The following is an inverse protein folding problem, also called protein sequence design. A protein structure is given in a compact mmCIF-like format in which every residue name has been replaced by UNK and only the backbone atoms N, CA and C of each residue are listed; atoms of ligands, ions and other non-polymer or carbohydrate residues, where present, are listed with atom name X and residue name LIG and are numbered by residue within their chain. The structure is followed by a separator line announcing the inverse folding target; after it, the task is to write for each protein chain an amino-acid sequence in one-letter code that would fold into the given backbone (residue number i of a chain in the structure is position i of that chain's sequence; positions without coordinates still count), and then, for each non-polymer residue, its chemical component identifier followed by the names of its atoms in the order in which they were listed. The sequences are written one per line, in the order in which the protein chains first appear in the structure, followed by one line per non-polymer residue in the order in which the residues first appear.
data_IF_731120548396
#
_entry.id   IF_731120548396
#
_cell.length_a   1.000
_cell.length_b   1.000
_cell.length_c   1.000
_cell.angle_alpha   90.00
_cell.angle_beta   90.00
_cell.angle_gamma   90.00
#
_symmetry.space_group_name_H-M   'P 1'
#
loop_
_entity.id
_entity.type
_entity.pdbx_description
1 polymer ?
#
# COMPACT_ATOMS: atom_id res chain seq x y z
N UNK A 1 -1.37 37.66 29.95
CA UNK A 1 -3.07 37.31 30.12
C UNK A 1 -3.27 36.89 28.56
N UNK A 2 -3.47 35.55 28.52
CA UNK A 2 -3.55 35.11 26.89
C UNK A 2 -5.16 35.01 26.71
N UNK A 3 -5.69 35.91 26.01
CA UNK A 3 -6.90 36.22 25.75
C UNK A 3 -7.91 34.72 25.30
N UNK A 4 -9.28 34.55 25.32
CA UNK A 4 -9.74 33.30 25.28
C UNK A 4 -9.88 32.87 24.27
N UNK A 5 -9.50 33.87 23.34
CA UNK A 5 -10.17 33.22 21.69
C UNK A 5 -9.07 33.33 21.34
N UNK A 6 -7.53 33.23 21.90
CA UNK A 6 -6.30 33.02 21.69
C UNK A 6 -6.05 31.36 21.95
N UNK A 7 -6.45 31.09 22.73
CA UNK A 7 -6.42 29.79 23.54
C UNK A 7 -7.33 29.06 22.63
N UNK A 8 -8.63 29.34 21.97
CA UNK A 8 -9.45 28.39 21.43
C UNK A 8 -8.96 28.40 19.99
N UNK A 9 -8.13 29.11 19.56
CA UNK A 9 -7.39 28.78 17.95
C UNK A 9 -6.42 28.15 18.29
N UNK A 10 -5.48 28.46 19.25
CA UNK A 10 -4.90 27.24 19.73
C UNK A 10 -4.99 25.76 20.14
N UNK A 11 -6.11 25.91 20.43
CA UNK A 11 -6.79 23.73 20.69
C UNK A 11 -7.08 23.50 19.59
N UNK A 12 -7.51 24.02 18.49
CA UNK A 12 -8.36 23.58 17.27
C UNK A 12 -7.31 24.13 16.72
N UNK A 13 -6.53 24.12 16.64
CA UNK A 13 -4.77 24.34 15.59
C UNK A 13 -4.06 23.00 16.24
N UNK A 14 -4.50 22.61 17.31
CA UNK A 14 -3.49 21.09 17.97
C UNK A 14 -4.81 19.82 17.61
N UNK A 15 -6.15 20.32 17.60
CA UNK A 15 -6.89 19.24 17.09
C UNK A 15 -6.91 18.68 15.19
N UNK A 16 -6.88 19.80 15.10
CA UNK A 16 -6.42 19.37 13.13
C UNK A 16 -4.89 18.72 12.97
N UNK A 17 -3.94 19.06 13.61
CA UNK A 17 -2.81 18.17 13.79
C UNK A 17 -2.44 17.35 14.11
N UNK A 18 -3.40 16.70 15.15
CA UNK A 18 -3.71 15.53 15.57
C UNK A 18 -4.39 14.44 14.56
N UNK A 19 -4.92 14.72 13.86
CA UNK A 19 -5.86 14.29 12.68
C UNK A 19 -4.61 13.17 12.19
N UNK A 20 -5.17 11.51 13.41
CA UNK A 20 -3.95 10.63 12.42
C UNK A 20 -3.84 10.67 11.19
N UNK A 21 -2.96 10.73 10.56
CA UNK A 21 -2.60 9.94 9.48
C UNK A 21 -3.08 8.50 8.91
N UNK A 22 -3.92 7.78 9.24
CA UNK A 22 -4.36 6.82 8.56
C UNK A 22 -4.14 6.89 6.83
N UNK A 23 -3.51 6.68 6.61
CA UNK A 23 -3.10 6.40 5.20
C UNK A 23 -3.74 4.88 5.19
N UNK A 24 -4.83 5.03 4.64
CA UNK A 24 -5.28 3.89 4.27
C UNK A 24 -4.48 3.16 2.93
N UNK A 25 -4.68 1.63 3.71
CA UNK A 25 -3.34 0.71 2.60
C UNK A 25 -4.11 0.14 1.58
N UNK A 26 -4.24 0.32 0.74
CA UNK A 26 -4.36 -0.07 -0.83
C UNK A 26 -3.73 -1.47 -0.82
N UNK A 27 -4.48 -2.72 -0.73
CA UNK A 27 -3.64 -4.05 -0.95
C UNK A 27 -3.79 -4.42 -2.30
N UNK A 28 -3.03 -4.84 -3.15
CA UNK A 28 -3.85 -5.60 -4.47
C UNK A 28 -2.95 -6.38 -4.90
N UNK A 29 -2.89 -7.69 -5.87
CA UNK A 29 -2.72 -8.43 -6.37
C UNK A 29 -2.34 -8.66 -7.70
N UNK A 30 -1.77 -9.54 -8.13
CA UNK A 30 -1.69 -10.39 -9.72
C UNK A 30 -3.31 -10.73 -9.65
N UNK A 31 -4.12 -10.92 -11.18
CA UNK A 31 -5.30 -11.31 -11.74
C UNK A 31 -5.53 -13.31 -11.32
N UNK A 32 -4.59 -13.91 -11.77
CA UNK A 32 -4.19 -15.53 -11.25
C UNK A 32 -4.30 -15.91 -9.61
N UNK A 33 -5.02 -17.10 -9.51
CA UNK A 33 -5.91 -17.61 -8.50
C UNK A 33 -4.65 -17.11 -7.07
N UNK A 34 -3.58 -17.56 -7.03
CA UNK A 34 -2.43 -17.33 -6.27
C UNK A 34 -2.36 -16.01 -5.59
N UNK A 35 -2.85 -14.41 -6.58
CA UNK A 35 -3.00 -13.48 -6.24
C UNK A 35 -4.03 -13.11 -5.17
N UNK A 36 -4.84 -13.70 -5.93
CA UNK A 36 -6.28 -14.12 -5.10
C UNK A 36 -5.99 -14.10 -3.64
N UNK A 37 -5.43 -15.52 -3.63
CA UNK A 37 -5.47 -15.85 -1.83
C UNK A 37 -4.16 -15.62 -1.26
N UNK A 38 -2.68 -14.56 -1.78
CA UNK A 38 -2.15 -14.26 -1.29
C UNK A 38 -2.60 -12.46 -0.88
N UNK A 39 -3.28 -12.08 -1.73
CA UNK A 39 -3.68 -10.45 -1.31
C UNK A 39 -4.79 -10.80 -0.56
N UNK A 40 -5.63 -11.70 -0.20
CA UNK A 40 -6.33 -11.58 0.80
C UNK A 40 -5.94 -12.06 2.19
N UNK A 41 -4.60 -12.81 1.97
CA UNK A 41 -3.86 -13.02 3.41
C UNK A 41 -3.72 -11.64 3.93
N UNK A 42 -2.77 -10.62 3.52
CA UNK A 42 -2.46 -9.35 3.45
C UNK A 42 -3.42 -8.64 3.92
N UNK A 43 -4.54 -8.25 3.37
CA UNK A 43 -5.71 -7.89 3.68
C UNK A 43 -6.44 -8.45 4.87
N UNK A 44 -6.57 -9.09 5.20
CA UNK A 44 -6.83 -10.10 6.66
C UNK A 44 -6.09 -9.43 7.74
N UNK A 45 -4.64 -9.48 7.58
CA UNK A 45 -3.99 -9.65 8.78
C UNK A 45 -3.60 -8.01 8.80
N UNK A 46 -3.70 -7.39 8.13
CA UNK A 46 -3.60 -5.60 8.11
C UNK A 46 -4.79 -5.65 8.75
N UNK A 47 -6.60 -6.00 8.51
CA UNK A 47 -7.63 -5.33 9.64
C UNK A 47 -7.43 -5.73 10.46
N UNK A 48 -6.97 -6.89 10.72
CA UNK A 48 -6.59 -7.85 11.81
C UNK A 48 -5.81 -6.66 13.15
N UNK A 49 -4.87 -5.93 12.63
CA UNK A 49 -4.22 -5.24 13.09
C UNK A 49 -4.26 -4.09 13.36
N UNK A 50 -5.87 -3.63 13.16
CA UNK A 50 -6.67 -2.46 13.14
C UNK A 50 -6.16 -1.56 11.69
N UNK A 51 -5.05 -1.45 10.59
CA UNK A 51 -4.55 -1.31 9.66
C UNK A 51 -5.91 -0.98 8.65
N UNK A 52 -6.46 0.37 8.33
CA UNK A 52 -7.31 0.46 7.45
C UNK A 52 -7.15 0.04 6.54
N UNK A 53 -7.84 -0.76 5.16
CA UNK A 53 -7.00 -0.76 3.77
C UNK A 53 -8.80 -0.95 2.32
N UNK A 54 -7.72 -0.43 1.09
CA UNK A 54 -8.40 -0.38 0.28
C UNK A 54 -8.19 -1.60 -0.75
N UNK A 55 -9.61 -2.80 -1.22
CA UNK A 55 -9.56 -3.83 -1.58
C UNK A 55 -9.26 -3.42 -3.18
N UNK A 56 -7.46 -3.86 -3.76
CA UNK A 56 -7.44 -3.95 -4.95
C UNK A 56 -6.89 -5.03 -5.21
N UNK A 57 -7.73 -6.10 -5.09
CA UNK A 57 -7.26 -7.57 -5.11
C UNK A 57 -7.12 -8.00 -6.56
N UNK A 58 -6.41 -8.48 -7.35
CA UNK A 58 -6.72 -9.41 -8.51
C UNK A 58 -6.83 -8.20 -9.74
N UNK A 59 -5.88 -7.01 -9.89
CA UNK A 59 -6.04 -5.70 -10.28
C UNK A 59 -5.54 -6.17 -12.05
N UNK A 60 -4.65 -7.48 -12.06
CA UNK A 60 -4.48 -7.55 -13.65
C UNK A 60 -3.28 -8.26 -13.89
N UNK A 61 -2.36 -8.72 -14.88
CA UNK A 61 -0.85 -9.22 -14.96
C UNK A 61 0.01 -8.24 -14.42
N UNK A 62 1.32 -9.06 -14.29
CA UNK A 62 2.12 -8.45 -13.96
C UNK A 62 2.42 -6.98 -14.50
N UNK A 63 2.74 -6.32 -15.73
CA UNK A 63 2.84 -5.34 -15.61
C UNK A 63 1.86 -4.18 -15.29
N UNK A 64 0.25 -5.08 -14.94
CA UNK A 64 -0.62 -3.85 -14.81
C UNK A 64 -0.42 -3.41 -13.43
N UNK A 65 0.15 -3.73 -12.23
CA UNK A 65 0.25 -4.77 -11.11
C UNK A 65 1.86 -3.50 -10.71
N UNK A 66 2.67 -3.77 -11.66
CA UNK A 66 4.17 -2.86 -11.51
C UNK A 66 3.73 -1.64 -11.79
N UNK A 67 3.00 -1.23 -12.87
CA UNK A 67 2.66 0.24 -13.24
C UNK A 67 1.98 0.84 -12.18
N UNK A 68 0.85 0.09 -11.28
CA UNK A 68 0.32 0.42 -10.51
C UNK A 68 1.07 1.11 -8.85
N UNK A 69 2.06 -0.17 -8.59
CA UNK A 69 2.51 0.72 -7.47
C UNK A 69 3.84 1.43 -7.72
N UNK A 70 4.37 1.46 -9.06
CA UNK A 70 5.24 2.54 -8.91
C UNK A 70 4.90 3.97 -9.35
N UNK A 71 3.59 4.08 -9.84
CA UNK A 71 2.54 5.11 -9.62
C UNK A 71 2.13 5.37 -8.57
N UNK A 72 2.35 4.51 -7.68
CA UNK A 72 1.61 4.88 -6.32
C UNK A 72 -0.09 5.21 -6.07
N UNK A 73 -0.58 3.95 -7.22
CA UNK A 73 -2.35 3.49 -7.51
C UNK A 73 -2.28 2.42 -6.26
N UNK A 74 -1.65 1.61 -5.97
CA UNK A 74 -1.69 0.84 -4.72
C UNK A 74 -0.54 0.99 -3.83
N UNK A 75 -0.26 0.40 -3.04
CA UNK A 75 0.93 0.32 -1.79
C UNK A 75 1.45 -0.87 -1.66
N UNK A 76 0.79 -2.19 -1.71
CA UNK A 76 1.35 -3.58 -1.25
C UNK A 76 0.75 -4.50 -1.84
N UNK A 77 1.40 -5.76 -2.85
CA UNK A 77 1.05 -6.45 -3.27
C UNK A 77 2.12 -7.92 -2.99
N UNK A 78 1.41 -8.95 -3.62
CA UNK A 78 2.56 -10.44 -3.57
C UNK A 78 3.45 -9.94 -5.09
N UNK A 79 4.95 -10.62 -4.80
CA UNK A 79 5.09 -10.33 -6.18
C UNK A 79 6.32 -11.93 -6.22
N UNK A 80 7.31 -12.26 -7.17
CA UNK A 80 7.98 -13.53 -7.16
C UNK A 80 9.20 -12.45 -7.44
N UNK A 81 10.36 -13.36 -6.92
CA UNK A 81 11.55 -12.62 -6.73
C UNK A 81 12.03 -12.63 -8.04
N UNK A 82 12.32 -13.88 -9.01
CA UNK A 82 12.63 -14.12 -10.68
C UNK A 82 11.89 -12.67 -11.33
N UNK A 83 10.92 -12.42 -10.78
CA UNK A 83 10.66 -11.22 -11.74
C UNK A 83 10.75 -10.31 -12.07
N UNK A 84 12.21 -9.58 -10.80
CA UNK A 84 12.85 -8.72 -10.93
C UNK A 84 14.26 -8.56 -12.07
N UNK A 85 14.09 -10.00 -12.41
CA UNK A 85 14.96 -9.99 -13.59
C UNK A 85 14.65 -10.03 -14.81
N UNK A 86 13.52 -9.54 -15.25
CA UNK A 86 12.60 -8.61 -16.36
C UNK A 86 12.40 -7.20 -15.87
N UNK A 87 12.27 -7.08 -14.49
CA UNK A 87 11.61 -5.76 -14.57
C UNK A 87 12.96 -4.68 -14.78
N UNK A 88 14.39 -5.25 -14.68
CA UNK A 88 15.60 -4.51 -14.49
C UNK A 88 16.13 -5.26 -16.31
N UNK A 89 15.51 -5.92 -16.51
CA UNK A 89 16.74 -6.15 -18.04
C UNK A 89 17.88 -7.27 -17.55
N UNK A 90 17.73 -8.03 -16.92
CA UNK A 90 18.92 -8.67 -16.53
C UNK A 90 18.56 -9.92 -16.73
N UNK A 91 18.24 -10.83 -17.43
CA UNK A 91 17.38 -12.02 -17.47
C UNK A 91 18.65 -13.05 -17.68
N UNK A 92 19.12 -12.73 -18.39
CA UNK A 92 20.88 -13.47 -18.34
C UNK A 92 21.80 -13.42 -17.43
N UNK A 93 21.54 -12.73 -16.27
CA UNK A 93 22.10 -13.18 -15.20
C UNK A 93 22.18 -13.82 -14.50
N UNK A 94 23.39 -14.86 -13.98
CA UNK A 94 23.49 -16.34 -13.78
C UNK A 94 23.20 -16.18 -12.21
N UNK A 95 22.25 -15.36 -11.31
CA UNK A 95 22.04 -15.04 -10.35
C UNK A 95 20.65 -15.36 -10.01
N UNK A 96 20.22 -15.69 -11.36
CA UNK A 96 18.66 -15.76 -11.51
C UNK A 96 18.19 -17.32 -11.84
N UNK A 97 19.38 -18.34 -11.65
CA UNK A 97 19.38 -19.31 -12.29
C UNK A 97 19.35 -20.46 -11.27
#
# INVERSE_FOLDING_TARGET
MFSVRKLAFAAIALGIATASANAQVVVSSKIDTEGGVLGNIIQLLLNANNIKTTDRIQLGATPVVRKAITAGEIDIYPEYTGNAAFFFQKADDPVWK
#
